data_IF_016132096033
#
_entry.id   IF_016132096033
#
_cell.length_a   1.000
_cell.length_b   1.000
_cell.length_c   1.000
_cell.angle_alpha   90.00
_cell.angle_beta   90.00
_cell.angle_gamma   90.00
#
_symmetry.space_group_name_H-M   'P 1'
#
loop_
_entity.id
_entity.type
_entity.pdbx_description
1 polymer ?
#
# COMPACT_ATOMS: atom_id res chain seq x y z
N UNK A 1 9.02 -10.19 -9.05
CA UNK A 1 7.22 -10.44 -8.24
C UNK A 1 7.07 -9.99 -6.93
N UNK A 2 7.43 -10.54 -6.22
CA UNK A 2 7.72 -10.28 -4.67
C UNK A 2 7.80 -8.90 -4.32
N UNK A 3 9.18 -8.38 -5.03
CA UNK A 3 10.11 -7.06 -4.60
C UNK A 3 9.04 -5.86 -5.31
N UNK A 4 8.62 -6.25 -6.30
CA UNK A 4 7.86 -5.03 -6.63
C UNK A 4 6.27 -4.60 -5.97
N UNK A 5 6.01 -5.67 -5.25
CA UNK A 5 4.44 -5.16 -4.07
C UNK A 5 4.80 -4.99 -3.18
N UNK A 6 6.42 -5.07 -2.78
CA UNK A 6 7.12 -4.58 -1.59
C UNK A 6 7.66 -3.36 -1.51
N UNK A 7 7.70 -3.06 -2.38
CA UNK A 7 8.03 -1.88 -3.22
C UNK A 7 6.77 -0.31 -3.14
N UNK A 8 6.35 -0.99 -3.75
CA UNK A 8 4.44 0.33 -3.71
C UNK A 8 3.78 -0.47 -2.51
N UNK A 9 3.62 -1.42 -1.62
CA UNK A 9 3.55 -1.35 -0.37
C UNK A 9 3.96 -0.69 0.59
N UNK A 10 5.69 -0.46 0.41
CA UNK A 10 5.97 0.45 1.39
C UNK A 10 5.82 2.13 0.85
N UNK A 11 5.69 2.28 -0.54
CA UNK A 11 5.29 3.71 -1.02
C UNK A 11 4.00 3.88 -0.76
N UNK A 12 3.21 3.05 -0.58
CA UNK A 12 1.77 3.40 0.27
C UNK A 12 1.49 3.43 1.39
N UNK A 13 2.07 2.95 2.17
CA UNK A 13 2.46 2.98 3.99
C UNK A 13 3.15 4.48 3.90
N UNK A 14 3.98 4.47 3.64
CA UNK A 14 4.76 6.01 3.71
C UNK A 14 4.54 7.28 3.08
N UNK A 15 3.38 7.15 2.46
CA UNK A 15 2.29 7.63 1.49
C UNK A 15 1.15 8.44 2.47
N UNK A 16 0.81 7.00 3.07
CA UNK A 16 -0.20 7.52 4.43
C UNK A 16 0.18 8.08 5.50
N UNK A 17 1.28 7.92 5.99
CA UNK A 17 2.08 7.97 7.50
C UNK A 17 2.66 9.77 7.04
N UNK A 18 2.90 10.05 6.19
CA UNK A 18 2.81 11.61 5.69
C UNK A 18 1.38 12.05 6.34
N UNK A 19 0.26 11.64 6.15
CA UNK A 19 -1.37 12.51 6.08
C UNK A 19 -1.74 11.52 7.54
N UNK A 20 -1.80 10.62 7.79
CA UNK A 20 -2.02 10.10 9.25
C UNK A 20 -0.98 9.91 10.33
N UNK A 21 0.04 10.21 10.16
CA UNK A 21 1.19 10.07 11.39
C UNK A 21 1.63 8.62 11.66
N UNK A 22 1.60 8.01 12.86
CA UNK A 22 2.20 6.89 12.89
C UNK A 22 1.19 5.79 13.00
N UNK A 23 0.02 6.15 12.82
CA UNK A 23 -1.71 5.15 12.65
C UNK A 23 -0.98 4.48 11.49
N UNK A 24 -0.53 5.00 10.39
CA UNK A 24 -0.54 4.55 9.38
C UNK A 24 0.42 3.21 9.39
N UNK A 25 1.15 2.85 10.15
CA UNK A 25 2.08 1.62 10.34
C UNK A 25 1.16 0.45 11.33
N UNK A 26 0.16 0.91 12.06
CA UNK A 26 -0.41 0.32 12.88
C UNK A 26 -1.78 -0.37 11.74
N UNK A 27 -2.17 0.54 10.78
CA UNK A 27 -3.02 -0.26 10.21
C UNK A 27 -2.39 -1.32 9.17
N UNK A 28 -1.24 -0.61 8.52
CA UNK A 28 -0.31 -1.67 7.70
C UNK A 28 -0.11 -3.10 8.28
N UNK A 29 0.11 -2.85 9.75
CA UNK A 29 0.46 -4.11 10.28
C UNK A 29 -0.81 -4.97 10.67
N UNK A 30 -2.06 -4.64 10.34
CA UNK A 30 -3.38 -5.42 10.46
C UNK A 30 -3.67 -6.11 8.89
N UNK A 31 -2.60 -5.73 8.21
CA UNK A 31 -2.76 -6.93 6.86
C UNK A 31 -1.69 -7.52 6.70
N UNK A 32 -3.36 -9.00 6.75
CA UNK A 32 -2.41 -10.41 6.62
C UNK A 32 -1.07 -10.32 5.86
N UNK A 33 0.28 -10.80 5.92
CA UNK A 33 1.14 -11.88 4.96
C UNK A 33 2.29 -10.05 4.91
N UNK A 34 1.77 -8.88 5.71
CA UNK A 34 2.71 -7.84 5.38
C UNK A 34 3.19 -7.18 6.66
N UNK A 35 4.30 -7.10 6.53
CA UNK A 35 5.23 -6.61 7.75
C UNK A 35 5.72 -5.33 7.05
N UNK A 36 6.18 -4.59 7.79
CA UNK A 36 6.61 -3.20 7.34
C UNK A 36 7.51 -3.02 8.94
N UNK A 37 8.92 -2.37 8.40
CA UNK A 37 9.73 -1.97 9.28
C UNK A 37 10.24 -0.39 8.81
N UNK A 38 10.05 0.80 9.79
CA UNK A 38 10.44 1.87 9.04
C UNK A 38 12.34 1.68 9.13
N UNK A 39 12.11 1.99 7.85
CA UNK A 39 14.15 2.37 6.78
C UNK A 39 14.10 1.15 6.15
N UNK A 40 13.65 0.49 6.70
CA UNK A 40 13.76 -1.17 5.51
C UNK A 40 12.39 -1.28 4.58
N UNK A 41 11.22 -0.78 4.84
CA UNK A 41 10.20 -0.74 4.19
C UNK A 41 9.58 -1.91 4.31
N UNK A 42 8.53 -2.23 3.43
CA UNK A 42 7.53 -3.20 3.54
C UNK A 42 7.76 -4.27 2.55
N UNK A 43 7.78 -5.95 3.17
CA UNK A 43 7.84 -6.85 3.45
C UNK A 43 6.27 -7.56 2.94
N UNK A 44 6.38 -8.59 1.92
CA UNK A 44 4.53 -9.39 1.63
C UNK A 44 5.46 -10.42 1.21
N UNK A 45 4.89 -11.33 1.92
CA UNK A 45 4.89 -13.13 2.34
C UNK A 45 3.34 -13.68 1.80
N UNK A 46 3.51 -14.17 0.60
CA UNK A 46 2.46 -15.06 -0.37
C UNK A 46 1.96 -13.66 -1.59
N UNK A 47 0.81 -13.70 -1.33
CA UNK A 47 -0.11 -13.09 -2.74
C UNK A 47 0.41 -11.51 -2.37
N UNK A 48 0.79 -10.73 -3.27
CA UNK A 48 1.18 -9.53 -3.40
C UNK A 48 0.21 -8.54 -3.88
N UNK A 49 -0.39 -9.09 -4.45
CA UNK A 49 -2.00 -7.93 -5.20
C UNK A 49 -3.04 -8.38 -4.34
N UNK A 50 -3.22 -9.37 -3.26
CA UNK A 50 -3.97 -9.20 -2.43
C UNK A 50 -3.74 -8.56 -0.84
N UNK A 51 -2.63 -8.98 -0.33
CA UNK A 51 -1.87 -7.69 0.80
C UNK A 51 -2.17 -6.10 0.08
N UNK A 52 -1.95 -5.99 -1.20
CA UNK A 52 -2.25 -4.45 -1.60
C UNK A 52 -3.21 -4.34 -1.51
N UNK A 53 -4.68 -5.00 -2.01
CA UNK A 53 -5.49 -4.40 -1.66
C UNK A 53 -6.38 -4.72 -0.79
N UNK A 54 -6.01 -5.39 -0.03
CA UNK A 54 -6.15 -4.77 1.85
C UNK A 54 -5.58 -4.17 2.74
N UNK A 55 -4.28 -3.76 2.14
CA UNK A 55 -3.63 -2.16 2.67
C UNK A 55 -4.23 -0.90 2.31
N UNK A 56 -4.86 -1.06 1.15
CA UNK A 56 -5.23 0.18 0.34
C UNK A 56 -6.75 0.04 0.69
N UNK A 57 -7.49 -1.16 1.22
CA UNK A 57 -9.01 -0.99 1.77
C UNK A 57 -8.75 -0.39 3.21
N UNK A 58 -7.63 -0.76 4.03
CA UNK A 58 -8.03 -0.39 5.43
C UNK A 58 -7.45 1.69 5.35
N UNK A 59 -6.58 1.60 4.41
CA UNK A 59 -6.39 3.22 4.62
C UNK A 59 -7.95 3.88 4.09
N UNK A 60 -8.32 3.73 3.03
CA UNK A 60 -9.88 4.14 2.50
C UNK A 60 -10.57 3.92 3.72
N UNK A 61 -10.85 2.78 4.33
CA UNK A 61 -11.55 2.67 5.56
C UNK A 61 -11.47 4.03 6.77
N UNK A 62 -10.48 4.10 7.10
CA UNK A 62 -10.28 5.01 8.33
C UNK A 62 -10.41 7.07 7.82
N UNK A 63 -9.41 7.10 6.26
CA UNK A 63 -9.70 8.38 5.85
C UNK A 63 -10.37 8.52 4.71
N UNK A 64 -11.42 7.48 4.51
CA UNK A 64 -12.12 7.85 2.97
C UNK A 64 -11.59 7.85 1.68
N UNK A 65 -12.44 8.55 0.64
CA UNK A 65 -12.14 8.57 -0.69
C UNK A 65 -10.42 9.03 -0.67
N UNK A 66 -10.18 9.56 0.21
CA UNK A 66 -8.82 10.82 0.10
C UNK A 66 -7.53 9.82 0.25
N UNK A 67 -7.81 9.20 1.36
CA UNK A 67 -7.02 7.53 1.43
C UNK A 67 -6.54 6.92 0.74
N UNK A 68 -7.62 6.58 -0.10
CA UNK A 68 -7.58 5.30 -1.42
C UNK A 68 -6.78 6.13 -2.45
N UNK A 69 -7.30 7.31 -2.70
CA UNK A 69 -6.20 8.58 -3.89
C UNK A 69 -4.91 8.13 -3.20
N UNK A 70 -4.98 8.90 -2.35
CA UNK A 70 -3.30 9.16 -1.64
C UNK A 70 -2.51 7.78 -2.31
N UNK A 71 -3.19 6.07 -1.79
CA UNK A 71 -2.40 4.94 -1.85
C UNK A 71 -2.23 5.32 -3.12
N UNK A 72 -2.80 5.66 -4.00
CA UNK A 72 -3.38 5.64 -5.99
C UNK A 72 -2.05 6.85 -6.00
N UNK A 73 -1.83 7.52 -5.41
CA UNK A 73 -0.86 8.57 -6.43
C UNK A 73 0.67 8.61 -5.77
N UNK A 74 0.81 7.63 -4.40
CA UNK A 74 1.86 7.18 -3.83
C UNK A 74 2.53 6.01 -4.53
N UNK A 75 1.63 4.93 -5.06
CA UNK A 75 1.80 3.63 -5.88
C UNK A 75 2.11 4.38 -7.38
N UNK A 76 1.34 4.98 -8.36
CA UNK A 76 1.29 5.56 -9.27
C UNK A 76 3.13 5.08 -10.08
N UNK A 77 3.98 6.44 -9.56
CA UNK A 77 5.01 5.94 -10.23
C UNK A 77 5.91 4.60 -10.58
N UNK A 78 5.65 3.48 -9.48
CA UNK A 78 6.09 2.02 -9.30
C UNK A 78 4.94 1.86 -10.21
N UNK A 79 3.69 1.69 -10.49
CA UNK A 79 2.72 1.10 -11.11
C UNK A 79 2.83 1.77 -12.55
N UNK A 80 3.06 2.52 -13.08
CA UNK A 80 3.68 2.83 -14.47
C UNK A 80 5.29 2.18 -14.90
N UNK A 81 5.77 2.06 -13.49
CA UNK A 81 7.23 1.25 -14.08
C UNK A 81 6.73 -0.14 -13.89
N UNK A 82 6.30 -0.43 -13.38
CA UNK A 82 5.52 -2.36 -13.43
C UNK A 82 4.24 -2.30 -13.72
N UNK A 83 3.84 -2.31 -14.98
CA UNK A 83 2.84 -2.51 -15.61
C UNK A 83 2.34 -3.75 -15.55
N UNK A 84 2.56 -4.75 -14.83
CA UNK A 84 1.90 -6.61 -14.38
C UNK A 84 1.44 -6.37 -13.30
N UNK A 85 1.79 -5.68 -12.08
CA UNK A 85 1.11 -5.22 -11.35
C UNK A 85 -0.13 -4.68 -11.21
N UNK A 86 -1.40 -5.13 -10.87
CA UNK A 86 -2.55 -4.57 -10.76
C UNK A 86 -3.06 -4.88 -9.24
N UNK A 87 -3.83 -3.73 -8.61
CA UNK A 87 -4.32 -3.43 -7.61
C UNK A 87 -5.94 -3.10 -8.07
N UNK A 88 -6.63 -4.23 -8.18
CA UNK A 88 -8.55 -3.67 -8.47
C UNK A 88 -8.55 -2.15 -7.44
N UNK A 89 -8.09 -2.12 -5.99
CA UNK A 89 -8.76 -1.19 -5.49
C UNK A 89 -8.14 0.23 -6.61
N UNK A 90 -7.08 0.42 -7.37
CA UNK A 90 -7.27 1.56 -7.91
C UNK A 90 -7.77 1.52 -9.65
N UNK A 91 -8.21 0.58 -9.89
CA UNK A 91 -9.15 0.72 -10.89
C UNK A 91 -10.72 1.87 -10.82
N UNK A 92 -10.71 2.20 -9.56
CA UNK A 92 -11.69 3.43 -9.81
C UNK A 92 -10.89 4.74 -9.96
N UNK A 93 -9.58 4.86 -10.06
CA UNK A 93 -8.79 6.39 -9.80
C UNK A 93 -8.10 6.53 -11.56
#
# INVERSE_FOLDING_TARGET
MAAEHDQIATAIIDGQAKIMGPVAYTMAAKVPGLTYAPGAGAKIVGDGGAALEKLVGEFAGVTGPLGARMCYMSAKPLLDKNPGVKVKAFDRF
#
